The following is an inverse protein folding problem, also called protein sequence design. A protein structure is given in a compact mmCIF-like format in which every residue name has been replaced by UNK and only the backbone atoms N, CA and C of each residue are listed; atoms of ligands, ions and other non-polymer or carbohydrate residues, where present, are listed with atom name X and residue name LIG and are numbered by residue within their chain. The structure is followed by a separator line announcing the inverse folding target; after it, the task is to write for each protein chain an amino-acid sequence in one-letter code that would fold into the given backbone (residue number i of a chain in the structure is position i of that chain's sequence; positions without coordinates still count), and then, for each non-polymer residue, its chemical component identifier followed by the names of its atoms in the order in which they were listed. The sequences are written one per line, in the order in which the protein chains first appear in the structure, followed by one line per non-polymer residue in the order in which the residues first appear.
data_IF_549206528468
#
_entry.id   IF_549206528468
#
_cell.length_a   1.000
_cell.length_b   1.000
_cell.length_c   1.000
_cell.angle_alpha   90.00
_cell.angle_beta   90.00
_cell.angle_gamma   90.00
#
_symmetry.space_group_name_H-M   'P 1'
#
loop_
_entity.id
_entity.type
_entity.pdbx_description
1 polymer ?
#
# COMPACT_ATOMS: atom_id res chain seq x y z
N UNK A 1 59.25 13.42 29.77
CA UNK A 1 57.92 13.79 28.94
C UNK A 1 57.39 12.89 27.92
N UNK A 2 55.98 12.33 28.48
CA UNK A 2 55.26 11.03 28.12
C UNK A 2 53.79 10.83 28.27
N UNK A 3 53.17 12.01 28.76
CA UNK A 3 52.08 11.95 28.86
C UNK A 3 50.57 13.14 28.26
N UNK A 4 51.12 13.83 27.31
CA UNK A 4 50.22 14.51 26.83
C UNK A 4 49.71 13.94 25.18
N UNK A 5 50.19 12.73 24.85
CA UNK A 5 49.98 12.48 23.48
C UNK A 5 48.89 11.57 23.29
N UNK A 6 48.10 10.60 24.33
CA UNK A 6 47.53 9.70 24.73
C UNK A 6 46.25 10.17 24.73
N UNK A 7 45.67 11.81 24.71
CA UNK A 7 44.45 11.93 24.71
C UNK A 7 44.07 12.02 23.27
N UNK A 8 44.36 12.49 22.18
CA UNK A 8 43.96 12.71 20.73
C UNK A 8 43.98 11.25 20.13
N UNK A 9 44.67 10.41 20.78
CA UNK A 9 44.21 8.87 20.12
C UNK A 9 43.25 8.46 20.31
N UNK A 10 42.55 8.47 22.25
CA UNK A 10 41.49 7.96 22.42
C UNK A 10 40.08 8.48 21.80
N UNK A 11 39.99 9.88 21.20
CA UNK A 11 39.15 11.01 20.66
C UNK A 11 39.27 10.16 19.14
N UNK A 12 39.75 9.79 18.57
CA UNK A 12 40.18 9.31 17.41
C UNK A 12 39.47 8.06 17.32
N UNK A 13 39.96 7.33 18.13
CA UNK A 13 39.08 5.57 18.58
C UNK A 13 37.40 5.76 18.61
N UNK A 14 36.62 7.18 19.04
CA UNK A 14 35.92 7.04 19.54
C UNK A 14 34.79 7.46 17.66
N UNK A 15 35.35 8.34 17.23
CA UNK A 15 35.47 8.33 16.06
C UNK A 15 34.61 7.23 14.57
N UNK A 16 35.70 6.09 15.41
CA UNK A 16 35.60 5.00 14.00
C UNK A 16 34.20 4.25 15.15
N UNK A 17 33.09 4.09 15.45
CA UNK A 17 32.28 3.48 15.94
C UNK A 17 31.43 4.18 16.29
N UNK A 18 30.43 5.06 15.05
CA UNK A 18 29.52 4.84 14.47
C UNK A 18 29.25 3.55 14.14
N UNK A 19 28.15 2.32 14.74
CA UNK A 19 27.71 0.85 14.34
C UNK A 19 27.54 1.37 12.65
N UNK A 20 27.65 1.52 11.93
CA UNK A 20 27.30 1.58 10.69
C UNK A 20 25.10 1.05 10.85
N UNK A 21 24.29 2.05 10.99
CA UNK A 21 23.14 1.44 11.31
C UNK A 21 22.52 0.13 10.28
N UNK A 22 23.18 -0.62 10.41
CA UNK A 22 22.81 -2.07 9.53
C UNK A 22 21.49 -1.54 9.41
N UNK A 23 21.11 -2.03 8.11
CA UNK A 23 19.64 -1.96 7.64
C UNK A 23 19.23 -2.68 8.38
N UNK A 24 17.66 -3.07 8.59
CA UNK A 24 16.68 -4.33 9.20
C UNK A 24 17.27 -5.54 8.07
N UNK A 25 17.14 -6.82 8.84
CA UNK A 25 17.35 -7.66 7.83
C UNK A 25 16.16 -8.80 7.62
N UNK A 26 15.99 -8.93 6.55
CA UNK A 26 14.72 -10.33 6.70
C UNK A 26 14.73 -11.49 5.91
N UNK A 27 14.16 -12.46 5.98
CA UNK A 27 13.79 -13.73 5.16
C UNK A 27 13.23 -13.23 4.08
N UNK A 28 14.25 -13.35 3.05
CA UNK A 28 13.23 -13.50 1.71
C UNK A 28 12.60 -14.75 1.06
N UNK A 29 11.46 -15.11 0.41
CA UNK A 29 11.16 -16.59 0.12
C UNK A 29 10.19 -15.94 -0.54
N UNK A 30 10.69 -16.58 -1.79
CA UNK A 30 9.71 -16.75 -3.33
C UNK A 30 8.73 -17.98 -3.22
N UNK A 31 7.74 -18.04 -3.60
CA UNK A 31 6.49 -19.05 -3.72
C UNK A 31 7.43 -20.51 -3.76
N UNK A 32 7.88 -21.00 -4.43
CA UNK A 32 9.16 -21.65 -4.15
C UNK A 32 10.05 -22.12 -3.41
N UNK A 33 9.94 -22.54 -1.76
CA UNK A 33 10.65 -22.39 -1.15
C UNK A 33 12.52 -22.27 -0.81
N UNK A 34 12.81 -21.24 -1.72
CA UNK A 34 14.28 -20.63 -1.49
C UNK A 34 13.95 -19.63 -1.13
N UNK A 35 14.56 -19.57 -0.02
CA UNK A 35 14.53 -18.19 1.43
C UNK A 35 16.43 -18.24 1.41
N UNK A 36 16.43 -16.91 0.83
CA UNK A 36 17.66 -16.11 1.42
C UNK A 36 17.26 -15.05 2.42
N UNK A 37 18.43 -14.35 2.92
CA UNK A 37 18.97 -13.33 3.82
C UNK A 37 18.60 -12.12 2.60
N UNK A 38 17.74 -11.13 3.05
CA UNK A 38 17.88 -9.97 2.27
C UNK A 38 18.35 -8.51 3.49
N UNK A 39 18.53 -7.42 3.03
CA UNK A 39 19.01 -6.28 3.39
C UNK A 39 17.87 -5.39 3.11
N UNK A 40 16.79 -4.78 4.16
CA UNK A 40 16.08 -4.31 3.40
C UNK A 40 16.44 -2.59 2.98
N UNK A 41 15.60 -2.26 1.91
CA UNK A 41 16.04 -0.87 1.81
C UNK A 41 15.56 0.40 3.02
N UNK A 42 15.96 1.32 2.44
CA UNK A 42 15.81 2.98 3.04
C UNK A 42 13.96 3.11 3.04
N UNK A 43 13.29 3.20 4.11
CA UNK A 43 12.43 2.94 4.72
C UNK A 43 11.56 1.82 4.39
N UNK A 44 11.99 0.63 4.35
CA UNK A 44 11.30 -0.62 4.62
C UNK A 44 11.98 -1.36 6.07
N UNK A 45 11.42 -1.17 7.26
CA UNK A 45 11.82 -1.12 8.31
C UNK A 45 10.53 -2.44 9.34
N UNK A 46 10.03 -3.28 8.35
CA UNK A 46 8.88 -4.38 8.58
C UNK A 46 10.03 -5.53 7.85
N UNK A 47 9.68 -6.49 8.22
CA UNK A 47 9.59 -7.74 7.64
C UNK A 47 8.41 -8.56 7.37
N UNK A 48 7.64 -8.85 6.87
CA UNK A 48 6.59 -9.65 6.60
C UNK A 48 6.85 -10.96 6.05
N UNK A 49 5.29 -11.94 6.53
CA UNK A 49 5.24 -13.32 6.28
C UNK A 49 3.81 -13.48 5.47
N UNK A 50 3.53 -13.24 4.56
CA UNK A 50 2.12 -13.43 3.72
C UNK A 50 2.01 -15.22 3.58
N UNK A 51 0.98 -15.39 4.01
CA UNK A 51 0.74 -17.19 3.56
C UNK A 51 -0.93 -17.17 3.17
N UNK A 52 -0.93 -17.53 2.33
CA UNK A 52 -2.08 -18.30 1.68
C UNK A 52 -2.16 -19.77 1.83
N UNK A 53 -3.96 -20.20 2.40
CA UNK A 53 -3.90 -21.54 2.33
C UNK A 53 -5.40 -21.56 1.77
N UNK A 54 -5.32 -22.52 0.65
CA UNK A 54 -6.38 -23.40 -0.53
C UNK A 54 -6.97 -24.50 0.08
N UNK A 55 -8.20 -24.09 0.63
CA UNK A 55 -8.67 -25.82 1.21
C UNK A 55 -9.92 -26.31 0.29
N UNK A 56 -9.58 -27.24 0.02
CA UNK A 56 -10.60 -28.08 -0.84
C UNK A 56 -11.08 -29.55 -0.20
N UNK A 57 -12.32 -29.42 0.48
CA UNK A 57 -11.92 -30.91 1.27
C UNK A 57 -11.63 -31.31 2.46
N UNK A 58 -10.46 -32.33 2.40
CA UNK A 58 -9.02 -32.34 3.45
C UNK A 58 -7.97 -31.98 2.49
N UNK A 59 -7.79 -31.52 1.68
CA UNK A 59 -6.84 -31.04 0.75
C UNK A 59 -6.35 -29.61 0.99
N UNK A 60 -5.42 -29.55 1.33
CA UNK A 60 -4.53 -28.38 1.95
C UNK A 60 -3.06 -27.97 0.56
N UNK A 61 -3.73 -26.64 -0.17
CA UNK A 61 -2.16 -26.26 -0.33
C UNK A 61 -2.00 -24.95 0.15
N UNK A 62 -0.83 -24.66 0.89
CA UNK A 62 0.10 -23.78 1.40
C UNK A 62 1.04 -22.87 0.41
N UNK A 63 0.40 -22.05 0.38
CA UNK A 63 1.88 -20.85 -0.18
C UNK A 63 2.48 -19.74 1.02
N UNK A 64 3.44 -19.56 0.79
CA UNK A 64 4.18 -18.86 1.70
C UNK A 64 5.14 -17.60 1.05
N UNK A 65 5.02 -16.62 1.28
CA UNK A 65 5.99 -15.62 0.42
C UNK A 65 6.64 -14.82 2.14
N UNK A 66 7.74 -14.35 1.92
CA UNK A 66 8.41 -13.75 3.22
C UNK A 66 9.30 -12.41 2.43
N UNK A 67 9.40 -11.20 2.77
CA UNK A 67 10.52 -10.03 2.40
C UNK A 67 10.25 -9.25 3.04
N UNK A 68 11.17 -7.98 2.96
CA UNK A 68 10.56 -6.18 3.58
C UNK A 68 9.49 -5.62 3.70
N UNK A 69 9.39 -5.02 4.25
CA UNK A 69 8.13 -4.16 3.68
C UNK A 69 7.97 -3.08 4.58
N UNK A 70 6.98 -1.86 4.17
CA UNK A 70 7.24 -1.05 4.62
C UNK A 70 6.26 -0.90 6.05
N UNK A 71 6.36 0.10 6.99
CA UNK A 71 6.25 0.80 8.12
C UNK A 71 4.22 0.55 8.28
N UNK A 72 3.87 1.06 7.02
CA UNK A 72 2.52 1.10 7.28
C UNK A 72 1.66 -0.45 7.26
N UNK A 73 2.21 -1.50 6.98
CA UNK A 73 1.67 -2.45 6.96
C UNK A 73 1.41 -3.12 8.34
N UNK A 74 0.46 -3.89 8.48
CA UNK A 74 -0.24 -4.52 9.75
C UNK A 74 -0.50 -5.91 10.01
N UNK A 75 -0.99 -6.40 11.03
CA UNK A 75 -1.65 -8.26 10.83
C UNK A 75 -2.89 -8.16 10.00
N UNK A 76 -3.23 -9.07 9.19
CA UNK A 76 -4.12 -8.95 9.15
C UNK A 76 -5.02 -10.39 8.58
N UNK A 77 -5.86 -10.58 8.30
CA UNK A 77 -6.43 -12.38 8.16
C UNK A 77 -7.42 -11.67 7.35
N UNK A 78 -7.62 -12.78 6.45
CA UNK A 78 -8.98 -12.44 5.47
C UNK A 78 -9.25 -14.13 5.07
N UNK A 79 -10.29 -14.94 5.00
CA UNK A 79 -11.34 -15.81 4.13
C UNK A 79 -12.28 -15.60 3.78
N UNK A 80 -12.43 -16.56 2.71
CA UNK A 80 -13.75 -16.17 1.43
C UNK A 80 -13.51 -17.51 1.01
N UNK A 81 -14.49 -18.06 0.39
CA UNK A 81 -15.29 -18.81 -0.67
C UNK A 81 -15.15 -18.70 -1.86
N UNK A 82 -14.84 -19.46 -2.83
CA UNK A 82 -15.02 -20.00 -4.23
C UNK A 82 -15.30 -21.15 -4.52
N UNK A 83 -16.82 -21.32 -4.71
CA UNK A 83 -17.19 -22.67 -5.40
C UNK A 83 -16.89 -23.42 -3.80
N UNK A 84 -16.31 -24.73 -4.18
CA UNK A 84 -16.08 -25.26 -3.00
C UNK A 84 -14.81 -25.39 -1.96
N UNK A 85 -14.06 -24.37 -2.75
CA UNK A 85 -12.90 -23.86 -1.92
C UNK A 85 -12.66 -22.75 -0.95
N UNK A 86 -12.28 -23.17 0.17
CA UNK A 86 -11.98 -21.62 1.19
C UNK A 86 -10.61 -20.99 0.90
N UNK A 87 -10.57 -19.91 0.71
CA UNK A 87 -9.28 -18.92 0.95
C UNK A 87 -8.75 -18.38 1.49
N UNK A 88 -7.85 -18.81 2.49
CA UNK A 88 -7.51 -18.09 3.85
C UNK A 88 -6.19 -17.31 3.57
N UNK A 89 -6.45 -15.89 3.32
CA UNK A 89 -4.74 -14.76 3.39
C UNK A 89 -4.62 -14.60 4.84
N UNK A 90 -3.26 -14.82 5.26
CA UNK A 90 -2.75 -14.01 6.63
C UNK A 90 -1.59 -13.45 6.14
N UNK A 91 -1.52 -12.25 6.39
CA UNK A 91 -0.20 -11.57 6.27
C UNK A 91 0.13 -10.88 8.11
N UNK A 92 1.76 -11.17 8.52
CA UNK A 92 1.89 -10.88 9.63
C UNK A 92 3.37 -10.31 9.40
N UNK A 93 3.51 -9.04 10.39
CA UNK A 93 4.52 -7.96 10.17
C UNK A 93 5.44 -8.38 11.58
N UNK A 94 6.43 -7.83 11.71
CA UNK A 94 7.65 -7.74 12.77
C UNK A 94 8.43 -7.22 12.51
N UNK A 95 9.35 -6.13 13.55
CA UNK A 95 10.33 -5.08 13.05
C UNK A 95 11.51 -5.46 13.25
N UNK A 96 12.42 -6.62 14.05
CA UNK A 96 13.47 -6.77 14.41
C UNK A 96 14.34 -8.00 13.23
N UNK A 97 15.26 -8.11 13.69
CA UNK A 97 16.30 -8.03 12.56
C UNK A 97 15.90 -10.12 12.53
N UNK A 98 15.76 -10.34 10.92
CA UNK A 98 15.18 -12.03 10.70
C UNK A 98 13.93 -12.10 11.73
N UNK A 99 13.28 -11.69 11.85
CA UNK A 99 11.99 -12.07 12.85
C UNK A 99 11.12 -12.92 12.21
N UNK A 100 11.37 -12.84 10.90
CA UNK A 100 10.11 -13.93 9.49
C UNK A 100 10.73 -14.97 9.37
N UNK A 101 11.77 -15.30 10.50
CA UNK A 101 12.63 -16.65 9.82
C UNK A 101 11.17 -17.89 9.99
N UNK A 102 11.61 -18.62 9.13
CA UNK A 102 10.31 -19.66 8.88
C UNK A 102 10.44 -20.69 10.72
N UNK A 103 9.54 -20.27 11.13
CA UNK A 103 9.54 -21.36 12.61
C UNK A 103 9.63 -22.54 12.07
N UNK A 104 10.41 -23.84 12.94
CA UNK A 104 10.11 -25.20 12.82
C UNK A 104 8.58 -25.51 13.59
N UNK A 105 8.04 -26.22 13.20
CA UNK A 105 6.97 -26.45 13.76
C UNK A 105 5.37 -25.93 12.83
N UNK A 106 4.52 -27.28 13.17
CA UNK A 106 3.68 -27.54 12.37
C UNK A 106 2.77 -26.45 13.35
N UNK A 107 2.05 -25.11 13.08
CA UNK A 107 0.50 -24.32 13.34
C UNK A 107 0.07 -25.23 13.97
N UNK A 108 -0.49 -25.27 15.29
CA UNK A 108 -1.62 -26.44 15.64
C UNK A 108 -3.13 -25.69 15.29
N UNK A 109 -3.60 -26.38 14.57
CA UNK A 109 -4.93 -26.62 14.27
C UNK A 109 -5.78 -25.81 15.21
N UNK A 110 -6.31 -24.81 14.35
CA UNK A 110 -7.08 -23.77 15.69
C UNK A 110 -8.34 -24.61 15.91
N UNK A 111 -8.35 -24.27 17.11
CA UNK A 111 -9.52 -25.24 17.97
C UNK A 111 -11.03 -25.11 17.23
N UNK A 112 -11.60 -25.78 16.72
CA UNK A 112 -13.17 -26.00 15.80
C UNK A 112 -13.72 -25.62 16.79
N UNK A 113 -14.06 -23.98 17.32
CA UNK A 113 -15.01 -23.55 17.60
C UNK A 113 -15.95 -22.61 16.99
N UNK A 114 -16.99 -22.40 17.35
CA UNK A 114 -17.82 -21.74 16.21
C UNK A 114 -17.92 -20.71 16.93
N UNK A 115 -17.26 -19.51 15.93
CA UNK A 115 -17.11 -18.32 16.45
C UNK A 115 -18.22 -17.63 15.85
N UNK A 116 -18.04 -16.60 14.60
CA UNK A 116 -19.01 -15.95 13.89
C UNK A 116 -18.86 -16.62 12.69
N UNK A 117 -20.23 -16.83 12.57
CA UNK A 117 -20.84 -16.87 10.88
C UNK A 117 -21.27 -15.77 9.63
N UNK A 118 -20.58 -15.59 8.65
CA UNK A 118 -20.60 -14.94 7.79
C UNK A 118 -21.36 -15.73 6.55
N UNK A 119 -21.84 -14.19 5.50
CA UNK A 119 -21.42 -14.69 4.30
C UNK A 119 -20.36 -14.43 3.43
N UNK A 120 -20.63 -15.15 2.50
CA UNK A 120 -18.79 -15.30 1.61
C UNK A 120 -19.25 -15.63 -0.19
N UNK A 121 -18.37 -15.04 -0.59
CA UNK A 121 -18.19 -15.45 -1.67
C UNK A 121 -17.31 -14.26 -2.11
N UNK A 122 -16.80 -14.59 -4.05
CA UNK A 122 -16.18 -13.73 -4.40
C UNK A 122 -16.58 -13.69 -6.18
N UNK A 123 -15.56 -12.74 -6.89
CA UNK A 123 -15.96 -12.42 -7.57
C UNK A 123 -15.43 -12.79 -9.07
N UNK A 124 -14.53 -13.97 -8.71
CA UNK A 124 -13.33 -14.81 -9.38
C UNK A 124 -14.60 -15.95 -10.38
N UNK A 125 -15.70 -16.00 -9.27
CA UNK A 125 -16.10 -17.18 -9.81
C UNK A 125 -17.53 -16.81 -9.97
N UNK A 126 -18.10 -15.54 -9.78
CA UNK A 126 -19.17 -14.69 -9.72
C UNK A 126 -20.27 -14.96 -9.01
N UNK A 127 -19.89 -15.35 -7.75
CA UNK A 127 -20.84 -15.75 -6.64
C UNK A 127 -21.33 -14.89 -5.97
N UNK A 128 -20.84 -13.65 -5.81
CA UNK A 128 -21.42 -12.68 -5.26
C UNK A 128 -22.26 -11.27 -6.05
N UNK A 129 -21.96 -11.84 -7.20
CA UNK A 129 -22.77 -11.00 -8.50
C UNK A 129 -23.73 -11.79 -8.81
N UNK A 130 -24.15 -12.99 -8.87
CA UNK A 130 -24.87 -14.05 -8.59
C UNK A 130 -26.04 -14.31 -7.93
N UNK A 131 -25.55 -13.31 -6.47
CA UNK A 131 -26.20 -13.65 -5.22
C UNK A 131 -26.57 -15.12 -4.74
N UNK A 132 -25.01 -15.89 -5.50
CA UNK A 132 -24.95 -17.49 -4.94
C UNK A 132 -24.03 -17.28 -3.73
N UNK A 133 -24.35 -16.95 -2.67
CA UNK A 133 -23.04 -16.76 -1.54
C UNK A 133 -23.69 -17.77 -0.36
N UNK A 134 -22.32 -18.17 0.10
CA UNK A 134 -22.38 -19.31 0.77
C UNK A 134 -22.38 -18.99 2.07
N UNK A 135 -22.64 -19.85 3.26
CA UNK A 135 -21.67 -19.58 4.56
C UNK A 135 -20.52 -19.74 5.07
N UNK A 136 -19.61 -19.11 5.82
CA UNK A 136 -18.52 -19.33 6.36
C UNK A 136 -18.07 -18.73 7.93
N UNK A 137 -18.05 -19.90 8.99
CA UNK A 137 -17.80 -19.76 9.98
C UNK A 137 -16.11 -19.39 9.98
N UNK A 138 -16.20 -18.12 10.69
CA UNK A 138 -14.71 -17.80 11.15
C UNK A 138 -13.77 -18.54 12.49
N UNK A 139 -12.94 -18.37 11.85
CA UNK A 139 -11.48 -19.63 12.64
C UNK A 139 -11.28 -18.70 13.57
N UNK A 140 -11.04 -17.06 14.03
CA UNK A 140 -10.64 -16.61 15.32
C UNK A 140 -11.67 -15.70 15.46
N UNK A 141 -11.87 -15.86 16.75
CA UNK A 141 -12.70 -14.58 17.75
C UNK A 141 -12.16 -13.33 17.71
N UNK A 142 -11.21 -13.06 17.19
CA UNK A 142 -11.20 -11.80 16.71
C UNK A 142 -11.57 -10.91 15.03
N UNK A 143 -11.74 -12.27 14.34
CA UNK A 143 -12.52 -12.27 13.01
C UNK A 143 -13.86 -11.80 13.37
N UNK A 144 -14.50 -10.47 12.21
CA UNK A 144 -15.82 -9.80 11.78
C UNK A 144 -15.91 -10.77 10.16
N UNK A 145 -17.32 -10.33 10.27
CA UNK A 145 -17.70 -10.43 8.86
C UNK A 145 -17.43 -9.05 7.98
N UNK A 146 -16.62 -9.44 6.89
CA UNK A 146 -16.24 -8.52 5.79
C UNK A 146 -17.08 -8.43 4.53
N UNK A 147 -16.99 -7.19 3.80
CA UNK A 147 -17.11 -7.09 2.71
C UNK A 147 -16.20 -5.85 2.00
N UNK A 148 -15.78 -6.53 0.76
CA UNK A 148 -13.92 -5.70 0.15
C UNK A 148 -14.53 -5.77 -1.02
N UNK A 149 -14.79 -4.26 -1.57
CA UNK A 149 -14.84 -4.29 -3.14
C UNK A 149 -13.45 -3.26 -3.56
N UNK A 150 -13.21 -3.67 -4.69
CA UNK A 150 -11.81 -3.13 -5.63
C UNK A 150 -12.57 -2.80 -7.06
N UNK A 151 -13.08 -1.72 -7.10
CA UNK A 151 -12.82 -1.42 -8.47
C UNK A 151 -12.65 -0.33 -9.26
N UNK A 152 -11.55 -0.34 -10.66
CA UNK A 152 -10.18 -0.02 -10.88
C UNK A 152 -11.02 0.17 -12.35
N UNK A 153 -11.18 1.27 -13.25
CA UNK A 153 -10.91 1.07 -14.57
C UNK A 153 -9.63 1.06 -15.65
N UNK A 154 -8.55 1.41 -15.08
CA UNK A 154 -7.72 1.51 -15.49
C UNK A 154 -6.66 -0.01 -15.51
N UNK A 155 -7.10 -1.55 -16.52
CA UNK A 155 -6.81 -2.88 -16.63
C UNK A 155 -5.02 -2.56 -16.12
N UNK A 156 -4.15 -2.31 -15.22
CA UNK A 156 -2.96 -2.49 -14.99
C UNK A 156 -2.08 -3.42 -13.55
N UNK A 157 -3.18 -4.17 -13.57
CA UNK A 157 -2.68 -5.32 -12.60
C UNK A 157 -3.46 -6.80 -13.06
N UNK A 158 -3.09 -7.72 -13.28
CA UNK A 158 -3.60 -8.98 -12.76
C UNK A 158 -4.69 -9.37 -11.69
N UNK A 159 -5.67 -10.28 -12.02
CA UNK A 159 -6.76 -10.74 -11.19
C UNK A 159 -6.88 -10.24 -9.54
N UNK A 160 -7.16 -9.13 -8.94
CA UNK A 160 -7.55 -9.10 -7.50
C UNK A 160 -9.22 -8.76 -8.14
N UNK A 161 -9.31 -9.81 -6.81
CA UNK A 161 -10.96 -9.92 -6.84
C UNK A 161 -11.88 -8.50 -6.56
N UNK A 162 -13.02 -8.32 -7.55
CA UNK A 162 -13.36 -7.39 -7.22
C UNK A 162 -14.37 -6.82 -6.29
N UNK A 163 -14.96 -8.05 -5.94
CA UNK A 163 -15.88 -8.23 -4.31
C UNK A 163 -15.50 -9.44 -3.85
N UNK A 164 -15.68 -9.18 -2.78
CA UNK A 164 -15.35 -10.43 -1.61
C UNK A 164 -16.05 -10.35 -0.40
N UNK A 165 -16.67 -11.34 -0.26
CA UNK A 165 -16.88 -11.66 1.09
C UNK A 165 -17.00 -12.44 2.31
N UNK A 166 -16.56 -12.49 3.54
CA UNK A 166 -15.78 -13.28 4.15
C UNK A 166 -16.15 -12.67 5.35
N UNK A 167 -14.86 -13.91 6.32
CA UNK A 167 -14.32 -13.34 7.40
C UNK A 167 -12.89 -12.91 7.54
N UNK A 168 -12.68 -11.77 8.47
CA UNK A 168 -11.41 -11.46 8.29
C UNK A 168 -11.11 -10.44 9.68
N UNK A 169 -9.66 -10.19 9.99
CA UNK A 169 -9.67 -8.87 10.57
C UNK A 169 -8.31 -8.27 9.61
N UNK A 170 -9.05 -6.93 9.43
CA UNK A 170 -8.73 -6.05 7.98
C UNK A 170 -8.22 -5.15 9.17
N UNK A 171 -7.42 -3.87 8.54
CA UNK A 171 -7.18 -2.82 8.83
C UNK A 171 -8.24 -1.76 8.40
N UNK A 172 -8.41 -1.06 9.40
CA UNK A 172 -9.86 -0.05 8.99
C UNK A 172 -11.07 -0.93 10.06
N UNK A 173 -10.93 -1.94 10.33
CA UNK A 173 -12.36 -2.43 11.32
C UNK A 173 -12.22 -2.05 12.47
N UNK A 174 -13.79 -1.45 13.01
CA UNK A 174 -14.40 -1.61 13.34
C UNK A 174 -15.46 -1.55 11.64
N UNK A 175 -14.93 0.05 10.93
CA UNK A 175 -14.80 0.35 9.61
C UNK A 175 -16.61 0.96 9.83
N UNK A 176 -16.50 1.75 7.85
CA UNK A 176 -16.56 1.61 7.69
C UNK A 176 -14.90 2.40 6.54
N UNK A 177 -14.21 1.84 5.70
CA UNK A 177 -13.39 2.60 5.24
C UNK A 177 -13.39 2.73 3.69
N UNK A 178 -13.75 3.72 3.11
CA UNK A 178 -13.56 3.55 1.82
C UNK A 178 -12.78 5.14 1.23
N UNK A 179 -12.70 5.33 -0.76
CA UNK A 179 -12.30 5.71 -1.33
C UNK A 179 -12.84 5.65 -2.68
N UNK A 180 -13.08 7.24 -3.45
CA UNK A 180 -13.60 6.70 -4.55
C UNK A 180 -13.39 8.00 -5.21
N UNK A 181 -13.51 7.83 -6.29
CA UNK A 181 -12.56 8.77 -7.62
C UNK A 181 -13.48 8.65 -8.91
N UNK A 182 -13.20 8.97 -9.87
CA UNK A 182 -13.42 8.52 -11.08
C UNK A 182 -13.39 7.54 -11.70
N UNK A 183 -12.47 7.19 -11.71
CA UNK A 183 -11.46 5.64 -11.97
C UNK A 183 -11.60 4.37 -10.82
N UNK A 184 -11.43 4.84 -9.72
CA UNK A 184 -11.09 3.82 -8.31
C UNK A 184 -12.42 3.66 -7.64
N UNK A 185 -12.67 3.04 -6.74
CA UNK A 185 -13.77 2.48 -6.13
C UNK A 185 -13.66 1.62 -4.96
N UNK A 186 -12.75 1.73 -3.77
CA UNK A 186 -12.68 0.98 -2.72
C UNK A 186 -13.56 1.03 -1.55
N UNK A 187 -13.56 0.22 -1.08
CA UNK A 187 -14.75 0.05 0.52
C UNK A 187 -14.38 -0.89 0.87
N UNK A 188 -14.55 -0.77 2.44
CA UNK A 188 -14.42 -1.76 3.48
C UNK A 188 -15.00 -1.76 4.11
N UNK A 189 -16.33 -2.83 4.53
CA UNK A 189 -17.12 -2.69 6.07
C UNK A 189 -16.87 -3.74 6.30
N UNK A 190 -16.92 -3.54 7.60
CA UNK A 190 -16.82 -5.07 8.75
C UNK A 190 -18.11 -4.51 10.02
N UNK A 191 -18.54 -6.24 10.34
CA UNK A 191 -19.55 -5.98 11.25
C UNK A 191 -19.18 -7.55 11.98
N UNK A 192 -20.13 -7.45 13.44
CA UNK A 192 -19.42 -8.46 14.18
C UNK A 192 -20.95 -9.36 14.64
N UNK A 193 -22.13 -9.24 13.85
CA UNK A 193 -23.14 -10.66 14.45
C UNK A 193 -23.14 -10.96 13.03
N UNK A 194 -24.06 -12.13 12.92
CA UNK A 194 -24.11 -13.36 12.44
C UNK A 194 -24.61 -12.74 10.86
N UNK A 195 -24.29 -12.78 9.74
CA UNK A 195 -24.55 -13.01 8.58
C UNK A 195 -24.70 -11.28 8.09
N UNK A 196 -24.25 -10.49 9.06
CA UNK A 196 -24.75 -8.80 8.68
C UNK A 196 -24.03 -8.80 7.32
N UNK A 197 -22.95 -9.52 6.97
CA UNK A 197 -22.31 -8.56 5.63
C UNK A 197 -23.02 -9.36 4.29
N UNK A 198 -24.36 -9.55 4.81
CA UNK A 198 -25.10 -10.37 3.47
C UNK A 198 -26.12 -8.89 2.75
N UNK A 199 -26.58 -9.05 1.54
CA UNK A 199 -27.37 -7.84 0.82
C UNK A 199 -26.88 -8.16 -0.72
N UNK A 200 -27.31 -7.32 -0.85
CA UNK A 200 -27.10 -7.55 -2.54
C UNK A 200 -25.56 -6.20 -2.79
N UNK A 201 -24.53 -6.97 -3.94
CA UNK A 201 -23.11 -6.37 -4.13
C UNK A 201 -23.79 -5.24 -3.59
N UNK A 202 -22.90 -4.22 -3.36
CA UNK A 202 -22.17 -2.93 -3.00
C UNK A 202 -21.80 -2.34 -4.31
N UNK A 203 -21.94 -1.42 -5.23
CA UNK A 203 -21.64 -0.72 -5.93
C UNK A 203 -21.43 0.67 -5.39
N UNK A 204 -20.93 1.28 -6.28
CA UNK A 204 -20.55 3.46 -6.12
C UNK A 204 -21.86 3.58 -6.28
N UNK A 205 -22.69 3.46 -6.87
CA UNK A 205 -24.02 3.96 -7.67
C UNK A 205 -24.89 3.83 -6.56
N UNK A 206 -24.89 2.71 -5.50
CA UNK A 206 -26.06 2.35 -4.64
C UNK A 206 -25.53 3.11 -3.42
N UNK A 207 -24.71 3.91 -3.14
CA UNK A 207 -24.24 4.95 -1.46
C UNK A 207 -25.01 5.99 -2.35
N UNK A 208 -25.73 6.54 -1.25
CA UNK A 208 -25.93 8.04 -1.41
C UNK A 208 -24.98 9.29 -1.44
N UNK A 209 -25.20 10.48 -2.48
CA UNK A 209 -24.75 11.61 -2.34
C UNK A 209 -24.53 12.00 -0.85
N UNK A 210 -23.42 12.81 -0.48
CA UNK A 210 -23.37 13.06 0.90
C UNK A 210 -23.31 14.55 0.52
N UNK A 211 -23.45 15.64 -0.33
CA UNK A 211 -23.53 16.55 -0.92
C UNK A 211 -22.07 17.34 -0.84
N UNK A 212 -21.05 16.59 -0.50
CA UNK A 212 -19.62 17.12 -0.74
C UNK A 212 -19.15 16.70 -2.10
N UNK A 213 -18.06 17.49 -2.99
CA UNK A 213 -17.38 17.68 -4.20
C UNK A 213 -16.36 17.85 -3.86
N UNK A 214 -15.60 16.68 -4.21
CA UNK A 214 -13.97 16.99 -4.44
C UNK A 214 -13.34 16.85 -6.00
N UNK A 215 -12.27 17.56 -6.18
CA UNK A 215 -11.10 17.14 -6.96
C UNK A 215 -10.78 15.53 -7.18
N UNK A 216 -11.02 14.76 -8.56
CA UNK A 216 -10.63 13.42 -9.09
C UNK A 216 -9.64 13.76 -9.80
N UNK A 217 -8.26 13.05 -9.85
CA UNK A 217 -7.09 12.24 -10.77
C UNK A 217 -6.78 11.31 -10.15
N UNK A 218 -5.72 10.83 -11.22
CA UNK A 218 -4.81 9.69 -11.01
C UNK A 218 -3.67 9.40 -11.79
N UNK A 219 -2.53 9.90 -11.62
CA UNK A 219 -1.58 10.04 -12.48
C UNK A 219 -0.45 10.88 -11.72
N UNK A 220 0.42 11.94 -12.62
CA UNK A 220 1.45 12.96 -11.89
C UNK A 220 0.86 13.83 -12.44
N UNK A 221 1.42 14.78 -11.73
CA UNK A 221 0.81 16.07 -12.05
C UNK A 221 1.48 16.81 -13.92
N UNK A 222 1.53 16.01 -14.26
CA UNK A 222 1.86 16.76 -15.43
C UNK A 222 0.60 15.62 -16.80
N UNK A 223 0.40 14.80 -16.41
CA UNK A 223 -0.39 13.16 -16.96
C UNK A 223 -1.27 13.05 -15.86
N UNK A 224 -2.19 12.52 -15.94
CA UNK A 224 -3.48 12.36 -15.15
C UNK A 224 -4.16 13.06 -14.02
N UNK A 225 -2.90 14.15 -13.04
CA UNK A 225 -3.76 14.80 -12.49
C UNK A 225 -2.91 16.56 -12.21
N UNK A 226 -2.76 16.68 -14.02
CA UNK A 226 -2.69 17.90 -14.51
C UNK A 226 -4.09 19.17 -14.23
N UNK A 227 -3.69 20.08 -14.01
CA UNK A 227 -4.75 21.22 -14.24
C UNK A 227 -6.39 20.90 -15.64
N UNK A 228 -5.65 20.29 -16.67
CA UNK A 228 -7.12 20.23 -17.65
C UNK A 228 -7.31 18.95 -17.58
N UNK A 229 -6.98 17.98 -16.68
CA UNK A 229 -7.47 16.20 -16.66
C UNK A 229 -7.76 16.29 -15.19
N UNK A 230 -7.81 17.31 -14.21
CA UNK A 230 -8.52 17.02 -13.31
C UNK A 230 -10.31 17.33 -13.10
N UNK A 231 -11.15 16.74 -12.75
CA UNK A 231 -12.39 17.06 -12.62
C UNK A 231 -13.08 16.58 -11.31
N UNK A 232 -14.21 17.68 -10.77
CA UNK A 232 -14.76 17.55 -10.14
C UNK A 232 -15.83 16.60 -9.65
N UNK A 233 -15.90 15.76 -8.68
CA UNK A 233 -16.54 14.62 -8.55
C UNK A 233 -17.46 14.81 -7.29
N UNK A 234 -18.91 14.07 -7.37
CA UNK A 234 -20.05 14.09 -6.36
C UNK A 234 -19.24 13.18 -5.42
N UNK A 235 -19.30 13.53 -4.08
CA UNK A 235 -19.09 12.29 -3.52
C UNK A 235 -20.20 11.67 -2.53
N UNK A 236 -20.20 10.42 -1.96
CA UNK A 236 -21.00 9.49 -1.59
C UNK A 236 -20.45 8.92 -0.57
N UNK A 237 -22.00 8.18 -0.37
CA UNK A 237 -21.43 7.36 1.48
C UNK A 237 -21.10 8.20 2.06
N UNK A 238 -20.06 7.24 3.23
CA UNK A 238 -19.49 7.82 4.34
C UNK A 238 -18.34 8.74 3.95
N UNK A 239 -17.86 8.77 2.46
CA UNK A 239 -16.44 9.11 2.04
C UNK A 239 -16.84 11.15 1.47
N UNK A 240 -16.53 11.56 3.01
CA UNK A 240 -16.67 12.80 3.41
C UNK A 240 -15.69 13.16 3.46
N UNK A 241 -14.58 13.22 3.09
CA UNK A 241 -12.99 14.17 2.88
C UNK A 241 -12.66 14.03 1.49
N UNK A 242 -12.34 15.34 1.41
CA UNK A 242 -11.26 15.85 -0.06
C UNK A 242 -10.06 14.99 0.56
N UNK A 243 -9.45 13.96 -0.59
CA UNK A 243 -8.41 13.63 -0.17
C UNK A 243 -7.75 13.86 -1.44
N UNK A 244 -6.33 14.24 -1.25
CA UNK A 244 -5.16 14.33 -1.85
C UNK A 244 -4.13 13.66 -0.96
N UNK A 245 -3.29 12.29 -2.38
CA UNK A 245 -2.35 11.55 -1.92
C UNK A 245 -1.33 11.98 -2.75
N UNK A 246 -0.12 11.73 -2.40
CA UNK A 246 1.01 11.72 -3.22
C UNK A 246 2.18 10.47 -3.01
N UNK A 247 2.71 9.82 -3.67
CA UNK A 247 3.82 8.92 -2.98
C UNK A 247 4.05 8.30 -4.42
N UNK A 248 5.35 7.28 -3.91
CA UNK A 248 5.88 6.86 -5.49
C UNK A 248 5.80 5.50 -5.50
N UNK A 249 5.65 5.12 -7.18
CA UNK A 249 5.28 4.13 -7.34
C UNK A 249 6.57 3.46 -7.56
N UNK A 250 6.43 2.21 -7.07
CA UNK A 250 7.78 0.97 -7.18
C UNK A 250 8.25 0.72 -8.32
N UNK A 251 7.77 0.98 -9.21
CA UNK A 251 8.67 0.66 -10.54
C UNK A 251 9.22 1.49 -11.75
N UNK A 252 9.25 2.70 -10.86
CA UNK A 252 9.69 3.89 -12.05
C UNK A 252 10.16 5.10 -10.76
N UNK A 253 10.28 4.94 -9.48
CA UNK A 253 10.62 6.06 -8.94
C UNK A 253 9.80 7.26 -9.22
N UNK A 254 8.44 7.48 -9.99
CA UNK A 254 7.74 8.47 -10.48
C UNK A 254 6.60 8.70 -9.28
N UNK A 255 6.50 10.36 -8.92
CA UNK A 255 5.79 10.82 -8.17
C UNK A 255 3.99 10.18 -9.02
N UNK A 256 3.23 9.78 -8.15
CA UNK A 256 2.45 9.92 -8.11
C UNK A 256 1.19 10.50 -7.26
N UNK A 257 0.17 10.88 -7.60
CA UNK A 257 -0.79 11.63 -6.91
C UNK A 257 -2.51 11.29 -7.40
N UNK A 258 -2.85 10.97 -5.96
CA UNK A 258 -4.27 10.25 -6.64
C UNK A 258 -5.34 11.18 -5.76
N UNK A 259 -6.22 11.84 -5.87
CA UNK A 259 -7.24 12.75 -5.77
C UNK A 259 -9.04 12.46 -5.94
N UNK A 260 -9.88 12.22 -4.89
CA UNK A 260 -10.93 11.87 -4.27
C UNK A 260 -11.76 12.02 -3.39
N UNK A 261 -12.75 11.30 -2.98
CA UNK A 261 -13.32 11.22 -1.35
C UNK A 261 -13.01 9.91 -1.41
N UNK A 262 -12.67 10.58 0.02
CA UNK A 262 -12.31 9.34 1.15
C UNK A 262 -12.98 9.64 2.44
N UNK A 263 -12.91 8.37 3.33
CA UNK A 263 -13.34 8.53 5.01
C UNK A 263 -12.25 8.99 5.37
N UNK A 264 -12.76 9.21 6.80
CA UNK A 264 -11.36 9.49 7.67
C UNK A 264 -10.47 8.45 7.68
N UNK A 265 -10.88 7.43 8.30
CA UNK A 265 -9.95 6.10 8.24
C UNK A 265 -9.18 6.25 6.77
N UNK A 266 -9.78 6.08 6.04
CA UNK A 266 -8.30 5.89 4.72
C UNK A 266 -7.44 7.16 4.41
N UNK A 267 -7.77 7.71 4.71
CA UNK A 267 -6.66 9.53 5.22
C UNK A 267 -5.60 8.62 6.23
N UNK A 268 -5.75 7.74 6.73
CA UNK A 268 -4.58 6.81 7.79
C UNK A 268 -2.88 6.56 7.16
N UNK A 269 -3.17 6.75 5.83
CA UNK A 269 -1.57 5.95 5.11
C UNK A 269 -2.03 4.94 4.57
N UNK A 270 -2.28 3.96 5.08
CA UNK A 270 -2.27 2.51 4.90
C UNK A 270 -3.21 2.00 3.65
N UNK A 271 -4.17 2.57 3.72
CA UNK A 271 -5.12 2.22 2.61
C UNK A 271 -4.85 2.76 1.37
N UNK A 272 -4.29 4.06 1.23
CA UNK A 272 -3.90 4.61 0.22
C UNK A 272 -2.60 3.80 -0.16
N UNK A 273 -1.58 3.39 0.57
CA UNK A 273 -0.20 2.75 0.13
C UNK A 273 -0.61 1.51 -0.55
N UNK A 274 -1.68 0.37 0.05
CA UNK A 274 -2.10 -0.83 -0.80
C UNK A 274 -3.02 -0.50 -2.32
N UNK A 275 -3.74 0.58 -1.84
CA UNK A 275 -4.70 0.77 -2.94
C UNK A 275 -3.97 1.04 -3.87
N UNK A 276 -3.17 2.22 -4.43
CA UNK A 276 -2.29 2.59 -5.12
C UNK A 276 -0.95 2.02 -5.29
N UNK A 277 -0.50 1.15 -4.54
CA UNK A 277 0.95 0.43 -4.88
C UNK A 277 2.08 2.24 -4.43
N UNK A 278 1.73 2.52 -3.43
CA UNK A 278 2.79 3.85 -3.18
C UNK A 278 3.67 3.47 -1.78
N UNK A 279 4.32 3.98 -1.89
CA UNK A 279 5.76 4.51 -0.87
C UNK A 279 5.65 5.98 -0.66
N UNK A 280 6.19 6.18 0.50
CA UNK A 280 6.82 7.45 1.17
C UNK A 280 5.72 8.61 0.32
N UNK A 281 4.73 8.06 1.35
CA UNK A 281 3.33 9.17 1.30
C UNK A 281 3.29 10.43 1.87
N UNK A 282 2.90 11.13 1.26
CA UNK A 282 2.01 12.28 2.00
C UNK A 282 0.51 12.12 1.76
N UNK A 283 -0.29 12.54 2.57
CA UNK A 283 -1.84 12.88 2.68
C UNK A 283 -1.99 14.45 3.12
N UNK A 284 -3.17 14.75 2.40
CA UNK A 284 -4.20 15.71 2.84
C UNK A 284 -5.01 15.50 2.64
N UNK A 285 -5.65 15.46 3.87
CA UNK A 285 -7.84 15.45 3.97
C UNK A 285 -7.86 16.56 4.45
N UNK A 286 -9.19 17.40 3.48
CA UNK A 286 -9.52 18.39 3.89
C UNK A 286 -11.14 18.50 3.95
N UNK A 287 -11.94 18.37 5.15
CA UNK A 287 -13.18 18.77 5.20
C UNK A 287 -13.69 20.09 4.25
N UNK A 288 -14.57 20.22 3.24
CA UNK A 288 -15.08 20.69 2.37
C UNK A 288 -15.04 21.39 0.78
N UNK A 289 -16.02 21.92 0.23
CA UNK A 289 -16.39 21.69 -1.47
C UNK A 289 -15.00 21.87 -1.61
N UNK A 290 -14.54 21.14 -2.71
CA UNK A 290 -13.40 21.36 -3.66
C UNK A 290 -11.77 21.54 -2.89
N UNK A 291 -12.09 21.11 -1.40
CA UNK A 291 -10.54 22.07 -1.16
C UNK A 291 -9.81 20.87 -0.95
N UNK A 292 -9.69 19.55 -1.73
CA UNK A 292 -8.58 19.03 -2.57
C UNK A 292 -8.01 20.22 -3.80
N UNK A 293 -8.28 21.13 -4.26
CA UNK A 293 -7.80 21.88 -4.93
C UNK A 293 -6.87 22.59 -4.45
N UNK A 294 -5.46 22.56 -5.48
CA UNK A 294 -4.32 23.52 -5.19
C UNK A 294 -4.16 24.42 -6.34
N UNK A 295 -4.36 25.70 -5.93
CA UNK A 295 -4.08 27.30 -6.59
C UNK A 295 -2.50 27.64 -6.35
N UNK A 296 -1.50 26.81 -6.34
CA UNK A 296 -0.24 26.74 -6.28
C UNK A 296 0.80 27.09 -7.66
N UNK A 297 0.34 27.48 -8.59
CA UNK A 297 0.65 27.57 -10.04
C UNK A 297 0.53 29.31 -10.23
N UNK A 298 -0.26 29.92 -9.28
CA UNK A 298 -0.71 31.08 -9.58
C UNK A 298 0.01 32.11 -8.83
N UNK A 299 1.19 31.99 -8.58
CA UNK A 299 1.62 33.06 -7.82
C UNK A 299 2.83 33.84 -9.05
N UNK A 300 2.42 35.16 -9.38
CA UNK A 300 3.84 35.75 -9.85
C UNK A 300 4.44 36.16 -8.87
N UNK A 301 5.59 35.61 -8.70
CA UNK A 301 6.81 36.13 -7.83
C UNK A 301 6.98 37.79 -8.07
N UNK A 302 5.91 38.87 -6.89
CA UNK A 302 6.01 39.76 -6.78
C UNK A 302 6.91 39.87 -5.68
N UNK A 303 8.51 39.75 -6.09
CA UNK A 303 9.77 39.77 -5.25
C UNK A 303 10.45 40.57 -6.20
N UNK A 304 10.71 41.59 -5.36
CA UNK A 304 11.68 42.89 -5.76
C UNK A 304 13.01 42.37 -6.34
N UNK A 305 13.81 43.22 -7.09
CA UNK A 305 14.98 43.38 -7.79
C UNK A 305 15.87 42.74 -6.88
N UNK A 306 16.69 41.70 -7.10
CA UNK A 306 18.21 41.96 -6.25
C UNK A 306 19.65 42.70 -6.79
N UNK A 307 19.32 43.66 -5.66
CA UNK A 307 20.81 45.00 -6.31
C UNK A 307 22.30 43.63 -6.04
N UNK A 308 22.82 44.10 -6.95
CA UNK A 308 24.23 42.89 -7.32
C UNK A 308 25.21 43.25 -6.60
N UNK A 309 26.16 41.85 -6.04
CA UNK A 309 27.73 42.00 -5.98
C UNK A 309 28.13 41.21 -5.10
N UNK A 310 29.60 40.54 -4.88
CA UNK A 310 30.17 40.68 -6.35
C UNK A 310 30.73 39.29 -6.32
N UNK A 311 31.17 39.20 -7.78
CA UNK A 311 31.75 37.85 -8.18
C UNK A 311 32.67 37.52 -7.66
N UNK A 312 32.82 35.83 -6.70
CA UNK A 312 34.24 35.02 -6.95
C UNK A 312 34.43 34.44 -8.52
N UNK A 313 35.89 35.39 -9.04
CA UNK A 313 36.30 34.31 -9.84
C UNK A 313 36.70 32.77 -9.62
N UNK A 314 36.57 32.01 -10.11
CA UNK A 314 36.70 30.32 -10.15
C UNK A 314 37.42 30.13 -10.99
N UNK A 315 38.79 30.72 -11.44
CA UNK A 315 39.36 29.84 -13.01
C UNK A 315 40.09 28.77 -12.69
N UNK A 316 40.38 28.01 -13.77
CA UNK A 316 40.69 26.66 -14.35
C UNK A 316 39.81 25.75 -14.31
N UNK A 317 40.26 24.75 -15.30
CA UNK A 317 41.08 24.65 -16.64
C UNK A 317 39.85 23.87 -17.79
N UNK A 318 40.03 24.27 -19.14
CA UNK A 318 39.79 23.62 -20.14
C UNK A 318 40.70 22.24 -20.14
N UNK A 319 40.38 20.93 -20.73
CA UNK A 319 41.03 20.09 -21.63
C UNK A 319 39.69 19.43 -22.44
N UNK A 320 39.74 19.95 -23.47
CA UNK A 320 39.04 19.29 -24.74
C UNK A 320 40.04 17.94 -25.28
N UNK A 321 39.28 16.71 -25.55
CA UNK A 321 39.25 15.94 -26.74
C UNK A 321 38.58 15.50 -27.19
N UNK A 322 37.90 15.54 -28.41
CA UNK A 322 36.82 14.62 -29.23
C UNK A 322 37.24 13.30 -29.42
N UNK A 323 36.84 12.21 -29.67
CA UNK A 323 36.39 11.31 -30.60
C UNK A 323 35.13 10.14 -30.45
N UNK A 324 34.38 10.45 -30.96
CA UNK A 324 33.49 9.34 -31.38
C UNK A 324 33.25 9.63 -32.91
N UNK A 325 34.22 8.74 -33.71
CA UNK A 325 33.66 7.77 -34.93
C UNK A 325 32.33 7.14 -34.79
N UNK A 326 31.67 7.21 -35.96
CA UNK A 326 30.46 6.41 -36.09
C UNK A 326 30.70 4.81 -36.24
N UNK A 327 29.50 4.21 -35.98
CA UNK A 327 29.22 3.17 -37.05
C UNK A 327 29.34 2.06 -37.06
N UNK A 328 28.39 0.92 -36.45
CA UNK A 328 28.61 -0.34 -36.73
C UNK A 328 28.52 -1.69 -35.67
N UNK A 329 27.11 -1.91 -35.65
CA UNK A 329 26.78 -3.78 -35.59
C UNK A 329 28.06 -4.19 -35.38
N UNK A 330 27.86 -5.65 -34.58
CA UNK A 330 27.88 -7.01 -34.50
C UNK A 330 27.46 -7.68 -33.22
N UNK A 331 25.97 -8.32 -32.99
CA UNK A 331 25.67 -9.23 -33.14
C UNK A 331 26.43 -10.16 -31.60
N UNK A 332 25.48 -10.68 -31.38
CA UNK A 332 25.29 -12.04 -30.29
C UNK A 332 26.30 -12.74 -29.69
N UNK A 333 26.13 -12.75 -28.40
CA UNK A 333 25.72 -13.71 -27.43
C UNK A 333 25.12 -13.68 -26.24
#
# INVERSE_FOLDING_TARGET
MGRLLLLPLLLLWVQTCIPASWGLRCMRCEKIGNCQVEECALGQDLCRTTVVHIWEGDEELEVVERGCTHPEKTNRTMSYRIGMQIITLTETVCGSDLCNRPIRGRPRPFPRSRFLECTSCASSDLSCERGWEQSLQCRNPGERCVEVVTHRSLEVSPRDERYIRGCGNLPGCPGPTGFHNNDTFHFLRCCNTTKCNGGPVLELQNLPLNGLQCYSCEGNSTYGCSFEETSLIACRGPMNQCLEATGTKDLGNTTYTVRGCATPSWCQGLHVAEAFGLTHLNISCLSGNGSNYMLEDVQPRMGGAPRPSPAHLSLTVILLTTARLWGGTLLWT
#
